data_IF_177356917754
#
_entry.id   IF_177356917754
#
_cell.length_a   1.000
_cell.length_b   1.000
_cell.length_c   1.000
_cell.angle_alpha   90.00
_cell.angle_beta   90.00
_cell.angle_gamma   90.00
#
_symmetry.space_group_name_H-M   'P 1'
#
loop_
_entity.id
_entity.type
_entity.pdbx_description
1 polymer ?
#
# COMPACT_ATOMS: atom_id res chain seq x y z
N UNK A 1 5.43 -4.87 21.36
CA UNK A 1 4.54 -5.28 19.99
C UNK A 1 3.28 -4.97 19.83
N UNK A 2 2.81 -4.57 18.67
CA UNK A 2 1.54 -3.75 18.64
C UNK A 2 0.41 -5.09 18.15
N UNK A 3 -0.58 -5.33 19.12
CA UNK A 3 -1.73 -6.32 18.76
C UNK A 3 -2.14 -5.75 17.42
N UNK A 4 -1.90 -5.03 16.50
CA UNK A 4 -2.71 -4.58 14.99
C UNK A 4 -1.68 -5.86 14.19
N UNK A 5 -0.36 -5.40 14.45
CA UNK A 5 0.54 -6.65 13.88
C UNK A 5 0.09 -8.12 13.56
N UNK A 6 -0.37 -8.85 14.48
CA UNK A 6 -0.67 -9.76 15.02
C UNK A 6 -2.06 -10.31 14.34
N UNK A 7 -3.17 -9.61 13.41
CA UNK A 7 -3.72 -9.92 12.56
C UNK A 7 -3.73 -10.09 11.20
N UNK A 8 -4.08 -11.35 10.87
CA UNK A 8 -4.21 -11.91 9.46
C UNK A 8 -3.92 -10.86 8.55
N UNK A 9 -3.50 -10.82 7.98
CA UNK A 9 -3.15 -9.99 6.72
C UNK A 9 -4.45 -9.64 5.73
N UNK A 10 -4.83 -8.94 5.16
CA UNK A 10 -6.28 -8.73 4.28
C UNK A 10 -5.81 -9.72 3.21
N UNK A 11 -7.04 -10.21 2.91
CA UNK A 11 -6.87 -11.11 1.74
C UNK A 11 -6.62 -10.12 0.52
N UNK A 12 -5.96 -10.74 -0.30
CA UNK A 12 -5.23 -10.38 -1.91
C UNK A 12 -6.53 -10.41 -2.84
N UNK A 13 -7.05 -9.19 -3.58
CA UNK A 13 -8.03 -9.09 -4.25
C UNK A 13 -7.68 -10.44 -4.88
N UNK A 14 -8.87 -10.84 -5.89
CA UNK A 14 -9.30 -11.36 -6.36
C UNK A 14 -8.70 -11.60 -8.09
N UNK A 15 -7.54 -11.91 -8.92
CA UNK A 15 -7.48 -11.94 -9.92
C UNK A 15 -8.32 -12.15 -10.92
N UNK A 16 -9.09 -10.51 -11.72
CA UNK A 16 -9.86 -10.83 -12.08
C UNK A 16 -9.68 -11.50 -13.27
N UNK A 17 -10.70 -12.23 -13.69
CA UNK A 17 -10.35 -13.35 -14.87
C UNK A 17 -11.60 -12.67 -15.82
N UNK A 18 -11.90 -13.19 -17.58
CA UNK A 18 -12.86 -12.84 -18.06
C UNK A 18 -14.18 -13.64 -18.19
N UNK A 19 -15.01 -13.25 -18.32
CA UNK A 19 -16.39 -13.80 -18.19
C UNK A 19 -16.75 -15.40 -18.64
N UNK A 20 -15.74 -15.82 -19.62
CA UNK A 20 -15.50 -17.61 -19.51
C UNK A 20 -14.49 -18.13 -18.65
N UNK A 21 -14.17 -17.04 -17.49
CA UNK A 21 -13.21 -17.83 -16.33
C UNK A 21 -11.38 -18.09 -17.21
N UNK A 22 -10.88 -17.33 -18.33
CA UNK A 22 -9.48 -17.49 -18.79
C UNK A 22 -9.50 -16.05 -18.82
N UNK A 23 -8.24 -16.13 -18.64
CA UNK A 23 -6.88 -14.65 -18.63
C UNK A 23 -5.69 -15.16 -19.55
N UNK A 24 -5.99 -14.42 -20.32
CA UNK A 24 -4.50 -14.48 -21.40
C UNK A 24 -2.92 -13.80 -21.20
N UNK A 25 -2.31 -13.65 -21.88
CA UNK A 25 -1.23 -12.72 -21.69
C UNK A 25 -1.21 -11.07 -21.61
N UNK A 26 -2.37 -10.41 -22.45
CA UNK A 26 -2.92 -9.25 -22.31
C UNK A 26 -3.54 -8.93 -21.30
N UNK A 27 -4.31 -9.32 -20.88
CA UNK A 27 -5.09 -9.28 -19.47
C UNK A 27 -4.27 -9.60 -18.15
N UNK A 28 -2.99 -10.01 -18.37
CA UNK A 28 -2.30 -10.12 -17.56
C UNK A 28 -1.38 -8.96 -17.20
N UNK A 29 -1.50 -7.73 -18.26
CA UNK A 29 -0.49 -7.13 -18.47
C UNK A 29 -1.30 -5.75 -17.89
N UNK A 30 -2.80 -5.59 -18.25
CA UNK A 30 -3.62 -4.85 -17.55
C UNK A 30 -3.78 -5.04 -15.59
N UNK A 31 -3.48 -6.43 -15.16
CA UNK A 31 -3.47 -6.53 -14.42
C UNK A 31 -2.48 -6.38 -13.35
N UNK A 32 -1.09 -6.18 -14.17
CA UNK A 32 0.38 -5.74 -13.54
C UNK A 32 0.63 -4.12 -13.02
N UNK A 33 -0.32 -3.72 -13.94
CA UNK A 33 -0.79 -2.17 -13.92
C UNK A 33 -1.58 -2.23 -12.45
N UNK A 34 -2.55 -2.57 -12.25
CA UNK A 34 -3.15 -2.67 -11.04
C UNK A 34 -2.69 -2.99 -9.89
N UNK A 35 -1.72 -3.79 -10.15
CA UNK A 35 -0.75 -4.10 -9.08
C UNK A 35 0.51 -3.22 -8.85
N UNK A 36 0.86 -2.29 -9.85
CA UNK A 36 1.23 -0.90 -9.68
C UNK A 36 0.96 -0.04 -8.76
N UNK A 37 -0.85 -0.12 -9.25
CA UNK A 37 -1.61 0.99 -8.45
C UNK A 37 -1.59 0.92 -6.98
N UNK A 38 -1.87 -0.62 -6.97
CA UNK A 38 -2.18 -1.12 -5.20
C UNK A 38 -0.68 -0.72 -4.63
N UNK A 39 0.46 -0.88 -5.16
CA UNK A 39 1.62 -0.82 -4.55
C UNK A 39 2.21 0.91 -4.51
N UNK A 40 1.53 1.42 -5.29
CA UNK A 40 1.88 2.78 -4.89
C UNK A 40 0.73 3.85 -4.29
N UNK A 41 -0.28 2.93 -4.54
CA UNK A 41 -1.55 3.26 -2.82
C UNK A 41 -0.84 2.94 -1.45
N UNK A 42 -0.29 1.91 -1.73
CA UNK A 42 0.82 1.60 -0.36
C UNK A 42 1.99 2.53 -0.24
N UNK A 43 2.86 2.52 -0.82
CA UNK A 43 3.61 3.75 -0.45
C UNK A 43 3.11 5.08 -0.16
N UNK A 44 2.42 5.80 -0.69
CA UNK A 44 2.03 6.82 -0.80
C UNK A 44 1.18 6.89 0.76
N UNK A 45 0.43 6.15 1.49
CA UNK A 45 0.70 5.67 2.58
C UNK A 45 1.33 5.61 3.81
N UNK A 46 2.44 4.74 3.27
CA UNK A 46 3.61 5.12 4.10
C UNK A 46 4.18 6.44 4.45
N UNK A 47 4.29 6.98 3.31
CA UNK A 47 5.23 8.11 2.99
C UNK A 47 4.41 9.11 4.19
N UNK A 48 3.20 9.04 3.97
CA UNK A 48 2.39 10.35 4.64
C UNK A 48 1.93 9.85 6.38
N UNK A 49 2.01 8.16 6.60
CA UNK A 49 2.30 7.68 7.87
C UNK A 49 4.06 8.20 9.05
N UNK A 50 5.19 8.04 7.43
CA UNK A 50 6.35 8.98 8.18
C UNK A 50 6.03 10.13 8.61
N UNK A 51 5.45 10.57 7.20
CA UNK A 51 5.60 12.26 8.03
C UNK A 51 5.21 12.52 9.44
N UNK A 52 3.38 11.89 9.39
CA UNK A 52 2.86 12.10 10.56
C UNK A 52 3.77 11.57 11.96
N UNK A 53 4.42 10.20 12.04
CA UNK A 53 5.68 10.27 13.36
C UNK A 53 6.48 10.98 13.05
N UNK A 54 6.84 11.57 12.17
CA UNK A 54 8.32 12.70 12.28
C UNK A 54 7.30 13.69 13.33
N UNK A 55 6.45 14.03 12.38
CA UNK A 55 5.57 15.54 13.41
C UNK A 55 5.30 15.59 14.83
N UNK A 56 5.03 13.90 15.40
CA UNK A 56 4.71 13.53 16.61
C UNK A 56 6.05 13.29 17.16
N UNK A 57 7.14 13.04 16.64
CA UNK A 57 8.77 13.09 17.56
C UNK A 57 9.23 14.01 17.35
N UNK A 58 8.61 14.84 17.45
CA UNK A 58 9.24 16.37 17.49
C UNK A 58 9.77 16.95 16.52
N UNK A 59 9.02 18.08 15.96
CA UNK A 59 9.58 19.41 15.27
C UNK A 59 10.06 19.96 16.74
N UNK A 60 11.14 19.64 17.36
CA UNK A 60 12.07 20.20 18.12
C UNK A 60 13.03 20.61 18.14
N UNK A 61 13.25 20.86 16.41
CA UNK A 61 14.65 21.33 16.02
C UNK A 61 14.78 23.17 15.65
N UNK A 62 13.73 24.07 16.30
CA UNK A 62 13.08 25.30 15.30
C UNK A 62 13.08 26.05 16.72
N UNK A 63 13.73 25.43 18.12
CA UNK A 63 13.76 26.65 19.17
C UNK A 63 15.10 26.49 19.83
N UNK A 64 16.09 26.43 19.13
CA UNK A 64 17.45 26.80 19.37
C UNK A 64 18.28 27.53 18.78
N UNK A 65 17.55 28.81 19.05
CA UNK A 65 18.56 29.91 18.95
C UNK A 65 18.25 31.45 20.10
#
# INVERSE_FOLDING_TARGET
MSPALLVAPAQLPKVQRSSVGTMDGADAHNSLTALYDVAGQIRATLIELQAQVRTAMGGTDAEGR
#
